data_IF_275904704929
#
_entry.id   IF_275904704929
#
_cell.length_a   1.000
_cell.length_b   1.000
_cell.length_c   1.000
_cell.angle_alpha   90.00
_cell.angle_beta   90.00
_cell.angle_gamma   90.00
#
_symmetry.space_group_name_H-M   'P 1'
#
loop_
_entity.id
_entity.type
_entity.pdbx_description
1 polymer ?
#
# COMPACT_ATOMS: atom_id res chain seq x y z
N UNK A 1 -18.80 46.52 26.99
CA UNK A 1 -17.50 45.69 26.27
C UNK A 1 -17.95 44.27 26.52
N UNK A 2 -18.45 43.53 25.54
CA UNK A 2 -18.89 42.39 25.56
C UNK A 2 -18.06 41.55 25.16
N UNK A 3 -17.59 40.61 26.30
CA UNK A 3 -16.64 39.23 25.49
C UNK A 3 -17.21 37.97 25.32
N UNK A 4 -17.12 37.79 24.26
CA UNK A 4 -17.65 36.89 23.39
C UNK A 4 -16.43 35.71 23.77
N UNK A 5 -16.72 34.94 24.60
CA UNK A 5 -16.09 33.67 24.55
C UNK A 5 -16.32 32.91 23.48
N UNK A 6 -15.48 32.60 21.97
CA UNK A 6 -15.27 31.63 21.32
C UNK A 6 -15.59 29.57 22.07
N UNK A 7 -15.80 29.30 22.14
CA UNK A 7 -16.20 27.86 22.30
C UNK A 7 -15.40 27.25 20.99
N UNK A 8 -14.11 26.76 21.33
CA UNK A 8 -13.73 25.57 20.47
C UNK A 8 -14.25 25.35 20.43
N UNK A 9 -14.83 24.11 19.48
CA UNK A 9 -15.64 22.08 19.12
C UNK A 9 -14.51 21.66 19.51
N UNK A 10 -14.63 20.77 20.20
CA UNK A 10 -13.93 19.65 21.10
C UNK A 10 -13.87 18.24 19.88
N UNK A 11 -13.19 17.90 19.23
CA UNK A 11 -12.78 16.57 18.81
C UNK A 11 -13.53 15.78 18.99
N UNK A 12 -14.22 14.74 18.65
CA UNK A 12 -14.60 13.42 19.44
C UNK A 12 -13.65 12.59 19.52
N UNK A 13 -13.59 11.97 21.00
CA UNK A 13 -13.33 11.20 21.66
C UNK A 13 -12.78 10.07 21.00
N UNK A 14 -11.91 9.61 20.06
CA UNK A 14 -12.07 8.38 19.71
C UNK A 14 -12.66 7.51 20.51
N UNK A 15 -13.72 7.00 20.34
CA UNK A 15 -14.79 5.71 20.79
C UNK A 15 -13.22 4.37 20.91
N UNK A 16 -13.46 4.24 22.21
CA UNK A 16 -12.59 2.96 22.64
C UNK A 16 -13.28 1.60 21.82
N UNK A 17 -12.66 1.19 20.51
CA UNK A 17 -13.41 0.34 20.01
C UNK A 17 -12.86 -0.56 20.93
N UNK A 18 -14.09 -1.37 21.41
CA UNK A 18 -13.12 -2.96 22.24
C UNK A 18 -12.40 -3.48 21.24
N UNK A 19 -11.32 -4.80 22.13
CA UNK A 19 -10.66 -5.45 21.26
C UNK A 19 -11.27 -6.52 20.86
N UNK A 20 -11.09 -6.69 19.30
CA UNK A 20 -11.53 -7.54 18.27
C UNK A 20 -11.26 -8.94 18.31
N UNK A 21 -12.15 -9.81 18.27
CA UNK A 21 -12.19 -10.65 18.20
C UNK A 21 -11.15 -11.36 16.98
N UNK A 22 -9.95 -11.70 17.48
CA UNK A 22 -8.77 -12.05 16.19
C UNK A 22 -9.21 -13.85 16.27
N UNK A 23 -8.56 -14.41 14.49
CA UNK A 23 -8.86 -15.38 14.36
C UNK A 23 -8.45 -16.57 15.22
N UNK A 24 -8.40 -17.87 14.97
CA UNK A 24 -7.62 -18.76 15.86
C UNK A 24 -6.43 -18.92 15.75
N UNK A 25 -5.26 -18.73 16.66
CA UNK A 25 -3.99 -18.50 16.50
C UNK A 25 -3.20 -20.95 15.89
N UNK A 26 -2.93 -20.63 14.73
CA UNK A 26 -2.45 -21.86 14.18
C UNK A 26 -0.99 -22.16 14.54
N UNK A 27 -0.57 -22.06 15.59
CA UNK A 27 1.02 -22.04 15.92
C UNK A 27 1.73 -20.77 15.85
N UNK A 28 2.31 -20.16 17.08
CA UNK A 28 2.96 -18.98 17.24
C UNK A 28 4.35 -18.67 16.33
N UNK A 29 4.35 -17.50 16.18
CA UNK A 29 5.87 -17.40 15.57
C UNK A 29 6.94 -17.60 16.48
N UNK A 30 8.20 -17.60 16.55
CA UNK A 30 9.14 -17.50 17.33
C UNK A 30 9.13 -16.23 17.26
N UNK A 31 9.70 -15.89 19.06
CA UNK A 31 9.62 -14.61 19.47
C UNK A 31 10.41 -13.64 18.94
N UNK A 32 9.68 -12.48 19.04
CA UNK A 32 10.82 -11.30 18.19
C UNK A 32 11.98 -11.11 19.29
N UNK A 33 12.73 -10.43 18.59
CA UNK A 33 14.11 -10.21 19.30
C UNK A 33 14.00 -8.73 20.27
N UNK A 34 13.04 -7.91 19.83
CA UNK A 34 12.28 -7.32 20.88
C UNK A 34 11.18 -6.93 20.57
N UNK A 35 10.23 -5.94 21.55
CA UNK A 35 9.04 -6.10 21.27
C UNK A 35 8.88 -4.16 20.94
N UNK A 36 10.03 -3.65 20.58
CA UNK A 36 9.55 -2.13 20.50
C UNK A 36 9.06 -2.07 18.87
N UNK A 37 8.40 -0.48 19.03
CA UNK A 37 7.93 -0.28 17.71
C UNK A 37 8.94 0.47 16.29
N UNK A 38 9.44 -0.24 15.46
CA UNK A 38 9.88 -0.46 14.83
C UNK A 38 9.48 0.10 13.43
N UNK A 39 9.69 0.57 12.44
CA UNK A 39 9.78 0.65 11.05
C UNK A 39 11.01 -0.48 10.44
N UNK A 40 10.58 -1.30 9.90
CA UNK A 40 11.96 -1.75 9.40
C UNK A 40 11.02 -2.30 7.61
N UNK A 41 12.32 -2.49 6.59
CA UNK A 41 12.52 -3.40 5.87
C UNK A 41 13.75 -4.46 5.25
N UNK A 42 13.17 -5.54 4.91
CA UNK A 42 14.03 -6.71 5.30
C UNK A 42 13.68 -7.74 3.46
N UNK A 43 14.83 -7.90 3.17
CA UNK A 43 14.79 -8.45 1.99
C UNK A 43 14.80 -9.92 2.18
N UNK A 44 14.13 -11.03 1.80
CA UNK A 44 13.45 -12.38 1.77
C UNK A 44 14.19 -12.89 0.49
N UNK A 45 15.36 -12.87 0.34
CA UNK A 45 16.40 -13.74 -0.74
C UNK A 45 16.20 -15.29 -0.71
N UNK A 46 15.54 -15.66 0.67
CA UNK A 46 15.31 -17.19 0.43
C UNK A 46 13.64 -17.29 -0.23
N UNK A 47 12.75 -16.47 -0.26
CA UNK A 47 11.49 -16.25 -1.28
C UNK A 47 11.50 -15.35 -2.67
N UNK A 48 12.64 -15.36 -3.09
CA UNK A 48 13.03 -14.82 -4.74
C UNK A 48 12.75 -13.18 -4.34
N UNK A 49 14.08 -13.03 -3.45
CA UNK A 49 13.97 -11.60 -3.09
C UNK A 49 13.09 -10.74 -3.07
N UNK A 50 12.17 -11.60 -2.52
CA UNK A 50 10.69 -10.40 -1.81
C UNK A 50 11.00 -9.66 -0.94
N UNK A 51 10.92 -7.95 -1.31
CA UNK A 51 10.94 -7.17 0.18
C UNK A 51 9.46 -7.09 0.61
N UNK A 52 9.50 -6.94 2.46
CA UNK A 52 8.78 -6.34 3.32
C UNK A 52 8.76 -5.59 3.61
N UNK A 53 7.99 -4.44 4.16
CA UNK A 53 8.47 -3.47 4.78
C UNK A 53 6.97 -3.40 5.57
N UNK A 54 7.41 -3.16 6.63
CA UNK A 54 6.37 -2.65 8.41
C UNK A 54 6.77 -1.33 8.82
N UNK A 55 5.45 -1.46 9.81
CA UNK A 55 6.14 -0.26 11.20
C UNK A 55 5.03 -0.51 12.18
N UNK A 56 5.08 0.21 13.19
CA UNK A 56 4.02 -0.17 14.13
C UNK A 56 2.04 -0.37 14.12
N UNK A 57 2.29 -0.18 12.08
CA UNK A 57 0.78 0.08 11.79
C UNK A 57 0.27 -0.70 11.34
N UNK A 58 0.72 -0.73 10.11
CA UNK A 58 1.27 -1.66 8.55
C UNK A 58 1.80 -2.81 8.24
N UNK A 59 1.93 -3.66 7.35
CA UNK A 59 3.01 -4.45 7.02
C UNK A 59 2.39 -4.58 5.29
N UNK A 60 3.92 -4.87 4.65
CA UNK A 60 3.14 -4.88 2.99
C UNK A 60 4.62 -5.57 2.45
N UNK A 61 4.70 -6.01 1.31
CA UNK A 61 5.17 -6.91 0.40
C UNK A 61 4.94 -6.71 -0.86
N UNK A 62 5.99 -6.57 -1.84
CA UNK A 62 6.38 -6.25 -3.17
C UNK A 62 7.52 -7.87 -3.83
N UNK A 63 7.02 -7.90 -4.77
CA UNK A 63 7.81 -9.28 -5.49
C UNK A 63 9.04 -8.95 -5.88
N UNK A 64 10.18 -9.30 -6.10
CA UNK A 64 11.72 -9.73 -6.49
C UNK A 64 11.38 -10.32 -8.07
N UNK A 65 12.24 -10.12 -9.32
CA UNK A 65 12.06 -10.63 -10.42
C UNK A 65 12.28 -12.23 -10.38
N UNK A 66 13.25 -12.81 -9.15
CA UNK A 66 13.05 -14.46 -9.20
C UNK A 66 11.87 -14.87 -9.22
N UNK A 67 10.85 -14.14 -8.72
CA UNK A 67 9.34 -15.24 -8.56
C UNK A 67 9.08 -15.40 -9.97
N UNK A 68 9.16 -14.52 -10.49
CA UNK A 68 8.60 -14.67 -12.70
C UNK A 68 8.86 -15.66 -12.29
N UNK A 69 9.74 -16.62 -12.51
CA UNK A 69 10.18 -18.06 -13.06
C UNK A 69 9.45 -19.05 -11.73
N UNK A 70 9.37 -18.86 -10.86
CA UNK A 70 8.65 -19.73 -9.46
C UNK A 70 7.46 -19.89 -9.87
N UNK A 71 6.96 -18.86 -9.73
CA UNK A 71 4.92 -18.76 -9.27
C UNK A 71 4.54 -17.64 -10.23
N UNK A 72 4.29 -18.39 -11.75
CA UNK A 72 3.65 -17.00 -12.63
C UNK A 72 2.07 -17.19 -12.46
N UNK A 73 0.94 -16.45 -12.68
CA UNK A 73 1.55 -15.20 -13.30
C UNK A 73 1.78 -14.38 -11.81
N UNK A 74 3.13 -13.70 -11.96
CA UNK A 74 3.53 -12.36 -10.65
C UNK A 74 3.46 -10.82 -11.46
N UNK A 75 3.58 -9.52 -10.79
CA UNK A 75 3.98 -8.37 -10.82
C UNK A 75 4.20 -7.44 -10.38
N UNK A 76 3.89 -6.20 -10.66
CA UNK A 76 4.54 -4.84 -9.57
C UNK A 76 2.84 -4.52 -9.15
N UNK A 77 2.36 -5.40 -8.29
CA UNK A 77 1.40 -5.03 -7.55
C UNK A 77 1.78 -5.08 -5.62
N UNK A 78 1.05 -3.80 -5.18
CA UNK A 78 1.53 -4.07 -3.84
C UNK A 78 0.58 -5.02 -2.81
N UNK A 79 1.32 -5.70 -2.01
CA UNK A 79 0.39 -6.62 -1.10
C UNK A 79 0.45 -6.20 0.55
N UNK A 80 -0.74 -6.22 0.98
CA UNK A 80 -0.89 -5.45 2.35
C UNK A 80 -1.11 -6.28 3.49
N UNK A 81 -0.60 -6.84 4.60
CA UNK A 81 -0.59 -7.58 5.71
C UNK A 81 -1.57 -6.98 6.98
N UNK A 82 -2.26 -7.86 7.31
CA UNK A 82 -3.01 -7.54 8.50
C UNK A 82 -2.40 -7.67 10.00
N UNK A 83 -2.09 -6.98 10.15
CA UNK A 83 -0.79 -6.59 11.52
C UNK A 83 -1.51 -5.92 12.97
N UNK A 84 -1.50 -6.64 13.78
CA UNK A 84 -1.74 -5.97 15.19
C UNK A 84 -0.76 -6.54 16.16
N UNK A 85 0.58 -6.46 15.82
CA UNK A 85 1.48 -5.40 17.15
C UNK A 85 1.81 -4.59 16.60
N UNK A 86 3.12 -4.37 17.02
CA UNK A 86 3.65 -2.62 17.15
C UNK A 86 5.44 -3.18 16.85
N UNK A 87 5.34 -4.34 16.81
CA UNK A 87 6.98 -4.72 16.67
C UNK A 87 6.85 -5.09 15.16
N UNK A 88 8.42 -5.45 14.11
CA UNK A 88 8.12 -6.56 13.52
C UNK A 88 7.82 -7.96 13.25
N UNK A 89 6.96 -8.59 12.28
CA UNK A 89 6.60 -9.52 12.00
C UNK A 89 6.73 -10.26 11.08
N UNK A 90 6.71 -9.65 9.66
CA UNK A 90 6.23 -10.22 8.79
C UNK A 90 7.54 -11.02 7.48
N UNK A 91 8.90 -10.78 8.55
CA UNK A 91 10.01 -11.97 8.10
C UNK A 91 9.70 -12.97 8.55
N UNK A 92 9.27 -12.69 9.96
CA UNK A 92 9.23 -14.10 10.42
C UNK A 92 8.08 -15.07 9.80
N UNK A 93 7.10 -14.19 10.22
CA UNK A 93 5.77 -14.80 9.15
C UNK A 93 5.84 -15.34 7.91
N UNK A 94 6.69 -14.89 7.18
CA UNK A 94 6.83 -15.53 5.78
C UNK A 94 8.00 -16.18 5.87
N UNK A 95 9.17 -16.49 6.87
CA UNK A 95 9.76 -17.73 6.86
C UNK A 95 9.23 -18.86 7.31
N UNK A 96 7.98 -18.82 8.25
CA UNK A 96 6.94 -19.78 8.67
C UNK A 96 6.66 -21.04 7.40
N UNK A 97 6.67 -20.66 6.05
CA UNK A 97 6.19 -20.93 5.01
C UNK A 97 4.48 -21.28 4.87
N UNK A 98 3.97 -20.70 5.98
CA UNK A 98 2.28 -20.30 5.66
C UNK A 98 2.45 -19.15 6.62
N UNK A 99 2.27 -18.16 5.61
CA UNK A 99 2.14 -16.35 5.63
C UNK A 99 0.25 -16.36 6.07
N UNK A 100 -0.44 -17.23 5.57
CA UNK A 100 -1.69 -17.18 5.62
C UNK A 100 -2.60 -17.29 6.81
N UNK A 101 -2.04 -18.36 7.16
CA UNK A 101 -2.68 -18.23 9.02
C UNK A 101 -2.18 -17.63 9.62
N UNK A 102 -3.31 -17.33 10.74
CA UNK A 102 -3.15 -16.17 11.92
C UNK A 102 -2.24 -16.72 13.06
N UNK A 103 -0.95 -16.31 12.96
CA UNK A 103 0.24 -16.83 14.08
C UNK A 103 0.33 -15.83 15.70
N UNK A 104 -0.73 -14.94 15.75
CA UNK A 104 -1.12 -14.41 16.85
C UNK A 104 -0.45 -12.64 16.73
N UNK A 105 0.70 -12.66 15.30
CA UNK A 105 0.92 -11.07 15.17
C UNK A 105 0.55 -10.45 14.03
N UNK A 106 -0.33 -11.08 13.03
CA UNK A 106 -0.55 -10.68 11.63
C UNK A 106 -1.15 -11.86 10.80
N UNK A 107 -1.08 -11.62 9.76
CA UNK A 107 -1.36 -12.49 8.79
C UNK A 107 -1.34 -12.17 7.44
N UNK A 108 -1.17 -12.93 6.38
CA UNK A 108 -1.37 -12.03 4.78
C UNK A 108 -2.71 -12.81 3.98
N UNK A 109 -3.72 -12.26 4.00
CA UNK A 109 -5.01 -12.72 3.38
C UNK A 109 -5.38 -11.61 2.29
N UNK A 110 -4.26 -10.87 1.57
CA UNK A 110 -4.70 -10.00 0.46
C UNK A 110 -4.04 -10.30 -0.74
N UNK A 111 -4.88 -11.41 -1.89
CA UNK A 111 -4.07 -11.68 -2.75
C UNK A 111 -4.56 -11.13 -4.06
N UNK A 112 -2.95 -10.70 -4.09
CA UNK A 112 -2.84 -9.32 -5.38
C UNK A 112 -2.90 -9.99 -6.25
N UNK A 113 -2.78 -11.43 -7.06
CA UNK A 113 -2.76 -11.55 -8.04
C UNK A 113 -1.96 -10.63 -8.96
N UNK A 114 -2.69 -10.21 -10.43
CA UNK A 114 -2.13 -9.82 -11.38
C UNK A 114 -2.34 -8.31 -11.31
N UNK A 115 -3.05 -8.01 -10.18
CA UNK A 115 -4.34 -6.39 -10.01
C UNK A 115 -2.52 -5.21 -9.46
N UNK A 116 -3.11 -4.11 -9.34
CA UNK A 116 -2.78 -3.37 -8.77
C UNK A 116 -2.28 -3.44 -6.99
N UNK A 117 -3.13 -4.59 -6.31
CA UNK A 117 -3.22 -4.71 -5.07
C UNK A 117 -3.16 -2.91 -4.15
N UNK A 118 -2.40 -3.28 -3.22
CA UNK A 118 -2.70 -1.53 -2.75
C UNK A 118 -1.63 -0.05 -3.21
N UNK A 119 -2.02 -0.22 -4.37
CA UNK A 119 -1.39 0.93 -5.26
C UNK A 119 0.05 0.70 -5.72
N UNK A 120 0.21 -0.59 -6.67
CA UNK A 120 1.22 -0.36 -7.57
C UNK A 120 0.42 0.03 -8.84
N UNK A 121 1.07 0.31 -9.70
CA UNK A 121 1.06 1.52 -11.25
C UNK A 121 1.32 0.52 -12.53
N UNK A 122 0.24 1.35 -13.49
CA UNK A 122 0.89 1.01 -14.89
C UNK A 122 0.56 2.37 -15.48
N UNK A 123 1.04 2.35 -17.27
CA UNK A 123 0.50 3.49 -17.70
C UNK A 123 -0.73 3.11 -18.27
N UNK A 124 -1.57 4.21 -18.42
CA UNK A 124 -3.04 4.25 -19.22
C UNK A 124 -2.99 4.41 -20.42
N UNK A 125 -3.27 3.91 -21.74
CA UNK A 125 -2.83 4.00 -22.63
C UNK A 125 -3.62 2.82 -23.77
N UNK A 126 -4.45 3.73 -24.62
CA UNK A 126 -5.46 2.68 -25.78
C UNK A 126 -6.60 1.58 -24.55
N UNK A 127 -7.21 2.08 -24.00
CA UNK A 127 -8.00 1.36 -22.77
C UNK A 127 -7.43 0.62 -22.28
N UNK A 128 -6.40 0.45 -21.75
CA UNK A 128 -5.39 -0.69 -20.70
C UNK A 128 -4.46 -0.04 -20.04
N UNK A 129 -4.13 -0.84 -19.20
CA UNK A 129 -3.39 -0.25 -18.18
C UNK A 129 -2.35 -1.27 -18.77
N UNK A 130 -1.01 -0.55 -18.74
CA UNK A 130 0.24 -1.10 -18.85
C UNK A 130 1.71 -1.50 -18.16
N UNK A 131 1.50 -2.51 -17.55
CA UNK A 131 2.26 -2.94 -16.55
C UNK A 131 3.57 -3.49 -16.39
N UNK A 132 4.42 -2.65 -15.22
CA UNK A 132 5.30 -3.37 -15.08
C UNK A 132 5.30 -4.85 -15.06
N UNK A 133 6.74 -5.43 -14.69
CA UNK A 133 6.72 -6.98 -14.29
C UNK A 133 7.41 -6.59 -12.75
N UNK A 134 7.97 -7.34 -11.98
CA UNK A 134 7.99 -7.57 -10.54
C UNK A 134 9.46 -6.51 -10.94
N UNK A 135 10.04 -6.00 -9.85
CA UNK A 135 11.09 -5.38 -9.56
C UNK A 135 12.51 -5.94 -9.84
N UNK A 136 13.56 -5.03 -10.94
CA UNK A 136 14.80 -5.96 -10.55
C UNK A 136 15.74 -5.53 -10.10
N UNK A 137 16.01 -4.21 -9.02
CA UNK A 137 17.08 -4.03 -8.47
C UNK A 137 16.20 -3.70 -7.39
N UNK A 138 16.93 -3.76 -6.10
CA UNK A 138 16.62 -3.34 -5.06
C UNK A 138 18.11 -2.07 -4.39
N UNK A 139 17.84 -1.37 -3.72
CA UNK A 139 18.88 -0.35 -2.37
C UNK A 139 18.01 -0.09 -1.22
N UNK A 140 18.47 -0.68 0.24
CA UNK A 140 17.64 -0.57 1.10
C UNK A 140 18.62 0.86 1.63
N UNK A 141 17.55 1.94 1.99
CA UNK A 141 18.34 3.17 2.74
C UNK A 141 18.55 3.09 4.02
N UNK A 142 17.19 2.58 4.58
CA UNK A 142 17.09 2.97 6.05
C UNK A 142 16.41 1.52 5.97
N UNK A 143 17.19 0.65 6.79
CA UNK A 143 16.96 -0.99 7.43
C UNK A 143 15.81 -1.24 8.80
N UNK A 144 16.12 -0.35 9.85
CA UNK A 144 15.23 -0.23 10.97
C UNK A 144 15.24 0.89 11.38
N UNK A 145 14.16 1.31 12.31
CA UNK A 145 14.36 2.38 12.70
C UNK A 145 12.91 3.26 13.22
N UNK A 146 13.40 4.61 12.69
CA UNK A 146 12.20 5.52 12.42
C UNK A 146 11.11 5.84 11.15
N UNK A 147 12.12 4.87 10.09
CA UNK A 147 10.95 4.98 9.24
C UNK A 147 12.41 3.56 8.14
N UNK A 148 11.19 2.88 7.89
CA UNK A 148 11.72 1.75 6.56
C UNK A 148 11.89 2.73 5.14
N UNK A 149 12.65 2.40 4.61
CA UNK A 149 12.91 3.55 3.75
C UNK A 149 14.22 2.69 2.28
N UNK A 150 13.41 2.32 1.30
CA UNK A 150 14.08 1.64 0.16
C UNK A 150 13.83 2.15 -1.16
N UNK A 151 14.82 2.09 -2.21
CA UNK A 151 14.35 2.54 -3.43
C UNK A 151 14.45 0.89 -4.42
N UNK A 152 13.50 0.92 -5.65
CA UNK A 152 13.36 -0.16 -6.32
C UNK A 152 13.37 -0.04 -7.68
N UNK A 153 14.12 -0.34 -8.94
CA UNK A 153 14.02 -0.54 -10.18
C UNK A 153 13.28 -1.17 -10.93
N UNK A 154 12.20 -1.45 -11.91
CA UNK A 154 11.46 -1.76 -12.36
C UNK A 154 12.14 -1.78 -14.21
N UNK A 155 12.22 -2.84 -14.49
CA UNK A 155 12.80 -2.85 -16.02
C UNK A 155 12.13 -2.36 -17.20
N UNK A 156 12.69 -2.19 -17.77
CA UNK A 156 11.81 -1.27 -19.27
C UNK A 156 10.19 -1.96 -19.67
N UNK A 157 9.45 -1.79 -19.99
CA UNK A 157 8.14 -2.41 -20.54
C UNK A 157 7.37 -1.69 -21.27
N UNK A 158 6.70 -2.40 -22.58
CA UNK A 158 5.96 -1.38 -23.46
C UNK A 158 4.66 -1.25 -23.16
N UNK A 159 4.34 0.05 -23.67
CA UNK A 159 3.38 0.68 -23.54
C UNK A 159 2.67 1.37 -24.74
N UNK A 160 2.21 -0.11 -25.46
CA UNK A 160 1.45 -0.87 -26.88
C UNK A 160 3.30 -0.84 -27.76
N UNK A 161 2.82 -0.35 -29.25
CA UNK A 161 4.14 -1.20 -29.96
C UNK A 161 4.97 -0.04 -30.04
N UNK A 162 4.83 1.52 -30.11
CA UNK A 162 5.81 2.59 -30.60
C UNK A 162 6.72 3.06 -28.63
N UNK A 163 6.14 2.78 -27.76
CA UNK A 163 6.41 3.63 -26.68
C UNK A 163 7.14 2.20 -25.58
N UNK A 164 8.13 2.63 -24.82
CA UNK A 164 8.64 1.96 -23.52
C UNK A 164 8.97 2.76 -22.80
N UNK A 165 8.97 2.25 -21.67
CA UNK A 165 8.71 3.02 -19.91
C UNK A 165 9.60 2.08 -19.00
N UNK A 166 10.37 3.03 -18.25
CA UNK A 166 11.24 2.15 -16.91
C UNK A 166 10.69 2.73 -15.69
N UNK A 167 10.67 2.57 -14.46
CA UNK A 167 11.01 3.09 -13.34
C UNK A 167 11.89 3.24 -12.43
N UNK A 168 11.91 4.03 -11.58
CA UNK A 168 12.59 3.91 -10.48
C UNK A 168 11.94 4.59 -9.36
N UNK A 169 11.52 4.04 -7.87
CA UNK A 169 10.27 3.94 -6.88
C UNK A 169 11.31 3.96 -5.50
N UNK A 170 11.15 4.96 -5.07
CA UNK A 170 11.57 5.35 -3.71
C UNK A 170 9.97 4.85 -2.66
N UNK A 171 9.83 3.96 -1.79
CA UNK A 171 9.19 3.96 -0.47
C UNK A 171 9.90 4.42 0.58
N UNK A 172 8.93 4.95 1.43
CA UNK A 172 9.32 5.59 2.97
C UNK A 172 8.12 5.58 3.98
N UNK A 173 8.07 4.68 4.51
CA UNK A 173 7.12 3.77 5.66
C UNK A 173 7.30 4.41 7.01
N UNK A 174 7.23 5.94 7.96
CA UNK A 174 7.62 6.14 9.31
C UNK A 174 6.96 5.69 9.87
N UNK A 175 6.94 5.29 11.16
CA UNK A 175 6.51 4.90 11.99
C UNK A 175 5.08 6.08 12.54
N UNK A 176 4.20 5.17 13.00
CA UNK A 176 2.73 5.93 13.69
C UNK A 176 2.09 6.15 12.68
N UNK A 177 2.39 5.96 10.94
CA UNK A 177 0.92 5.78 10.50
C UNK A 177 0.88 5.11 9.15
N UNK A 178 -0.16 4.53 8.85
CA UNK A 178 -0.75 3.79 7.72
C UNK A 178 -0.30 3.89 6.50
N UNK A 179 0.03 5.06 5.96
CA UNK A 179 0.71 5.45 4.56
C UNK A 179 2.51 5.30 4.59
N UNK A 180 2.43 4.42 3.63
CA UNK A 180 3.62 4.64 2.57
C UNK A 180 3.65 5.79 1.97
N UNK A 181 4.96 6.45 2.16
CA UNK A 181 4.65 7.64 0.81
C UNK A 181 5.97 7.32 -0.28
N UNK A 182 5.32 7.28 -1.72
CA UNK A 182 5.79 6.66 -2.65
C UNK A 182 6.26 7.90 -3.50
N UNK A 183 7.70 7.99 -4.07
CA UNK A 183 8.27 9.00 -5.09
C UNK A 183 8.60 7.88 -6.19
N UNK A 184 7.92 8.00 -7.62
CA UNK A 184 8.03 7.32 -8.57
C UNK A 184 8.47 8.67 -9.71
N UNK A 185 9.76 8.06 -10.24
CA UNK A 185 10.09 8.46 -11.58
C UNK A 185 9.98 7.44 -12.59
N UNK A 186 8.95 7.78 -13.51
CA UNK A 186 8.63 6.83 -15.11
C UNK A 186 9.50 8.05 -15.43
N UNK A 187 10.24 7.12 -16.14
CA UNK A 187 10.80 7.53 -17.89
C UNK A 187 10.58 6.88 -19.08
N UNK A 188 10.87 7.35 -20.46
CA UNK A 188 10.80 6.77 -21.03
C UNK A 188 11.36 6.93 -22.56
N UNK A 189 11.50 6.28 -23.79
CA UNK A 189 12.13 6.60 -25.18
C UNK A 189 10.82 8.13 -25.68
N UNK A 190 10.15 8.40 -25.17
CA UNK A 190 9.14 9.60 -25.89
C UNK A 190 9.06 10.61 -24.81
N UNK A 191 8.90 11.71 -25.09
CA UNK A 191 9.06 13.07 -24.07
C UNK A 191 7.50 13.56 -23.80
N UNK A 192 6.74 12.65 -24.67
CA UNK A 192 5.00 12.99 -24.74
C UNK A 192 4.41 12.47 -23.56
N UNK A 193 3.85 13.35 -22.43
CA UNK A 193 3.16 12.76 -21.45
C UNK A 193 2.56 11.44 -21.16
N UNK A 194 2.20 11.27 -20.08
CA UNK A 194 2.05 9.64 -20.04
C UNK A 194 0.42 9.88 -18.89
N UNK A 195 -0.20 9.16 -19.21
CA UNK A 195 -1.24 8.83 -17.79
C UNK A 195 -0.86 7.58 -17.26
N UNK A 196 -0.32 7.97 -16.10
CA UNK A 196 -0.19 6.83 -14.67
C UNK A 196 -1.14 7.08 -14.31
N UNK A 197 -1.66 5.16 -14.13
CA UNK A 197 -2.77 4.48 -13.28
C UNK A 197 -2.01 3.89 -12.31
N UNK A 198 -2.61 4.42 -11.03
CA UNK A 198 -2.07 4.11 -9.44
C UNK A 198 -3.37 3.37 -9.31
N UNK A 199 -3.75 1.81 -8.72
CA UNK A 199 -4.64 1.50 -8.48
C UNK A 199 -4.79 0.69 -7.26
N UNK A 200 -5.80 0.04 -7.35
CA UNK A 200 -6.45 -0.34 -5.96
C UNK A 200 -7.08 -1.96 -6.60
N UNK A 201 -6.73 -3.21 -5.95
CA UNK A 201 -7.37 -4.61 -6.54
C UNK A 201 -8.20 -4.35 -6.15
N UNK A 202 -9.70 -4.78 -6.95
CA UNK A 202 -11.07 -5.03 -6.52
C UNK A 202 -11.79 -5.66 -5.69
N UNK A 203 -10.63 -7.35 -5.89
CA UNK A 203 -11.07 -8.83 -5.80
C UNK A 203 -9.88 -9.22 -4.62
N UNK A 204 -9.12 -8.60 -3.94
CA UNK A 204 -8.00 -9.09 -3.39
C UNK A 204 -8.33 -9.78 -2.00
N UNK A 205 -9.58 -9.79 -1.26
CA UNK A 205 -9.71 -10.40 -0.10
C UNK A 205 -11.55 -10.93 -0.19
N UNK A 206 -11.26 -12.10 0.82
CA UNK A 206 -12.56 -12.22 0.66
C UNK A 206 -13.33 -12.80 -0.64
N UNK A 207 -14.98 -12.70 -0.34
CA UNK A 207 -15.92 -13.12 -1.13
C UNK A 207 -17.00 -11.51 -1.95
N UNK A 208 -16.94 -11.13 -3.26
CA UNK A 208 -17.36 -10.31 -3.15
C UNK A 208 -16.64 -8.74 -3.63
N UNK A 209 -17.67 -7.99 -3.96
CA UNK A 209 -16.90 -6.54 -3.83
C UNK A 209 -16.61 -5.52 -2.85
N UNK A 210 -15.25 -5.30 -3.02
CA UNK A 210 -15.47 -3.83 -1.12
C UNK A 210 -16.20 -2.63 -2.06
N UNK A 211 -16.25 -1.79 -1.16
CA UNK A 211 -16.45 -0.57 -1.04
C UNK A 211 -16.21 0.48 -1.13
N UNK A 212 -15.98 1.33 -2.16
CA UNK A 212 -15.03 2.43 -3.07
C UNK A 212 -15.90 3.98 -2.40
N UNK A 213 -14.76 4.63 -1.89
CA UNK A 213 -14.98 5.99 -1.69
C UNK A 213 -13.80 6.98 -2.38
N UNK A 214 -14.20 7.72 -3.23
CA UNK A 214 -13.70 8.61 -4.09
C UNK A 214 -14.54 10.16 -3.22
N UNK A 215 -13.13 10.76 -2.99
CA UNK A 215 -12.93 12.40 -2.67
C UNK A 215 -12.13 12.90 -3.64
N UNK A 216 -12.35 13.65 -4.51
CA UNK A 216 -10.96 13.72 -5.84
C UNK A 216 -10.87 15.00 -5.08
N UNK A 217 -11.38 16.05 -4.43
CA UNK A 217 -11.23 17.40 -4.00
C UNK A 217 -9.61 17.01 -3.13
N UNK A 218 -9.64 15.90 -2.74
CA UNK A 218 -8.66 15.53 -1.23
C UNK A 218 -7.78 14.54 -2.04
N UNK A 219 -8.05 14.30 -3.11
CA UNK A 219 -6.96 13.22 -4.33
C UNK A 219 -6.87 11.88 -3.39
N UNK A 220 -7.99 11.46 -2.95
CA UNK A 220 -8.20 10.20 -2.30
C UNK A 220 -9.45 9.18 -2.94
N UNK A 221 -8.43 8.11 -3.05
CA UNK A 221 -9.18 6.74 -3.22
C UNK A 221 -9.45 5.54 -2.39
N UNK A 222 -10.68 5.35 -1.63
CA UNK A 222 -10.52 4.50 -0.67
C UNK A 222 -11.34 2.80 -0.82
N UNK A 223 -10.95 2.08 -0.35
CA UNK A 223 -11.62 0.71 -0.58
C UNK A 223 -11.47 0.26 1.06
N UNK A 224 -12.44 -0.12 1.18
CA UNK A 224 -12.85 -1.09 2.17
C UNK A 224 -13.62 -2.67 2.27
N UNK A 225 -12.15 -3.42 2.18
CA UNK A 225 -12.72 -4.85 1.53
C UNK A 225 -14.27 -5.56 2.14
N UNK A 226 -14.60 -6.62 1.89
CA UNK A 226 -15.26 -7.40 2.44
C UNK A 226 -14.72 -8.31 3.35
N UNK A 227 -15.60 -8.73 3.87
CA UNK A 227 -14.99 -9.54 4.99
C UNK A 227 -14.95 -11.05 4.24
N UNK A 228 -13.50 -11.17 4.85
CA UNK A 228 -13.11 -12.73 4.87
C UNK A 228 -12.94 -13.40 5.96
N UNK A 229 -14.33 -14.46 6.39
CA UNK A 229 -14.36 -15.09 7.17
C UNK A 229 -14.02 -14.36 8.48
N UNK A 230 -13.18 -15.23 9.47
CA UNK A 230 -12.54 -14.72 10.59
C UNK A 230 -11.51 -13.82 10.46
N UNK A 231 -10.78 -13.74 9.40
CA UNK A 231 -9.95 -12.82 9.14
C UNK A 231 -10.30 -11.09 9.45
N UNK A 232 -11.53 -11.15 8.94
CA UNK A 232 -11.71 -9.58 9.09
C UNK A 232 -11.51 -9.02 8.03
N UNK A 233 -11.59 -7.89 7.91
CA UNK A 233 -11.50 -7.23 6.41
C UNK A 233 -10.21 -5.95 6.18
N UNK A 234 -9.87 -5.86 4.72
CA UNK A 234 -8.44 -5.18 5.07
C UNK A 234 -9.32 -3.41 4.46
N UNK A 235 -8.55 -2.35 4.60
CA UNK A 235 -8.81 -1.42 4.20
C UNK A 235 -7.87 -0.78 3.36
N UNK A 236 -7.81 -0.02 2.57
CA UNK A 236 -6.63 0.32 1.42
C UNK A 236 -6.85 1.94 1.16
N UNK A 237 -6.12 2.81 1.22
CA UNK A 237 -6.53 4.18 0.80
C UNK A 237 -5.12 4.37 -0.32
N UNK A 238 -5.23 5.23 -1.78
CA UNK A 238 -4.41 5.85 -2.31
C UNK A 238 -4.97 7.27 -1.89
N UNK A 239 -3.75 8.27 -1.46
CA UNK A 239 -3.84 9.63 -1.44
C UNK A 239 -2.63 10.08 -2.86
N UNK A 240 -3.10 10.98 -3.68
CA UNK A 240 -2.23 11.96 -4.76
C UNK A 240 -2.37 13.56 -4.56
N UNK A 241 -1.90 14.12 -5.15
CA UNK A 241 -2.01 15.20 -5.53
C UNK A 241 -2.99 15.91 -5.83
N UNK A 242 -4.24 16.46 -6.17
CA UNK A 242 -5.62 16.70 -6.75
C UNK A 242 -5.31 17.55 -7.87
N UNK A 243 -4.47 17.93 -7.73
CA UNK A 243 -3.80 18.66 -8.83
C UNK A 243 -3.25 18.01 -10.09
N UNK A 244 -2.82 16.57 -9.63
CA UNK A 244 -2.38 16.03 -11.05
C UNK A 244 -3.53 15.37 -11.49
N UNK A 245 -4.92 14.71 -11.26
CA UNK A 245 -5.31 14.18 -11.01
C UNK A 245 -6.15 14.33 -12.66
N UNK A 246 -5.96 13.34 -13.57
CA UNK A 246 -6.88 13.72 -14.94
C UNK A 246 -8.00 13.16 -14.87
N UNK A 247 -7.72 11.74 -14.44
CA UNK A 247 -9.21 10.88 -14.26
C UNK A 247 -9.20 9.84 -13.20
N UNK A 248 -10.60 9.47 -12.95
CA UNK A 248 -10.68 8.70 -11.76
C UNK A 248 -11.29 7.32 -12.46
N UNK A 249 -11.55 6.03 -13.18
CA UNK A 249 -11.51 4.98 -13.51
C UNK A 249 -11.55 3.89 -13.05
N UNK A 250 -12.09 2.58 -13.90
CA UNK A 250 -12.19 1.60 -13.63
C UNK A 250 -11.35 0.26 -14.65
N UNK A 251 -10.56 -0.51 -14.68
CA UNK A 251 -10.48 -1.48 -15.64
C UNK A 251 -11.50 -2.64 -15.05
N UNK A 252 -10.87 -4.13 -15.81
CA UNK A 252 -11.64 -4.86 -14.87
C UNK A 252 -11.53 -6.00 -13.70
N UNK A 253 -10.38 -5.36 -13.28
CA UNK A 253 -9.44 -5.99 -11.68
C UNK A 253 -9.35 -4.21 -11.00
N UNK A 254 -9.15 -3.29 -10.99
CA UNK A 254 -8.49 -2.31 -10.66
C UNK A 254 -9.18 -1.16 -10.45
N UNK A 255 -9.83 -0.62 -9.26
CA UNK A 255 -10.36 1.05 -9.10
C UNK A 255 -8.93 1.73 -9.59
N UNK A 256 -8.83 2.73 -10.27
CA UNK A 256 -7.82 3.59 -11.02
C UNK A 256 -8.02 4.82 -10.65
N UNK A 257 -6.89 5.96 -9.97
CA UNK A 257 -7.20 7.00 -9.97
C UNK A 257 -5.67 7.50 -11.22
N UNK A 258 -5.53 8.16 -12.17
CA UNK A 258 -5.13 8.58 -13.54
C UNK A 258 -4.34 9.57 -12.92
N UNK A 259 -3.31 10.25 -12.90
CA UNK A 259 -2.33 11.11 -12.92
C UNK A 259 -1.64 11.54 -14.25
N UNK A 260 -1.48 12.92 -14.66
CA UNK A 260 -1.08 13.56 -15.46
C UNK A 260 0.48 13.97 -15.17
N UNK A 261 1.62 12.68 -16.02
CA UNK A 261 3.20 12.93 -15.59
C UNK A 261 3.88 13.23 -16.96
N UNK A 262 5.19 13.60 -16.53
CA UNK A 262 5.93 14.23 -17.97
C UNK A 262 7.04 13.06 -17.72
N UNK A 263 7.39 12.19 -18.41
CA UNK A 263 8.70 11.46 -18.64
C UNK A 263 9.73 12.27 -17.59
N UNK A 264 10.60 11.46 -17.15
CA UNK A 264 11.22 11.69 -16.01
C UNK A 264 11.66 12.49 -14.83
N UNK A 265 9.87 13.09 -14.62
CA UNK A 265 9.96 13.94 -13.63
C UNK A 265 9.75 13.16 -12.65
N UNK A 266 9.89 13.38 -10.82
CA UNK A 266 9.50 12.45 -9.92
C UNK A 266 7.49 12.90 -9.86
N UNK A 267 7.14 12.17 -9.06
CA UNK A 267 6.04 12.60 -8.73
C UNK A 267 5.66 12.17 -7.48
N UNK A 268 4.51 12.24 -6.11
CA UNK A 268 4.77 11.58 -4.91
C UNK A 268 3.19 11.22 -5.04
N UNK A 269 2.71 9.94 -4.53
CA UNK A 269 1.63 9.64 -3.89
C UNK A 269 1.85 9.11 -2.59
N UNK A 270 0.33 8.44 -1.76
CA UNK A 270 0.74 7.46 -0.86
C UNK A 270 0.06 6.27 -1.12
N UNK A 271 0.63 5.19 -0.48
CA UNK A 271 -0.71 3.99 -0.10
C UNK A 271 -0.49 3.79 0.86
N UNK A 272 -1.53 3.43 1.32
CA UNK A 272 -2.36 3.25 3.01
C UNK A 272 -2.76 2.22 3.43
N UNK A 273 -2.63 1.20 3.64
CA UNK A 273 -3.55 0.41 4.52
C UNK A 273 -3.65 -0.11 5.75
N UNK A 274 -4.50 -0.85 6.61
CA UNK A 274 -5.24 -1.17 7.88
C UNK A 274 -5.71 -2.05 7.54
N UNK A 275 -5.88 -3.16 9.11
CA UNK A 275 -7.10 -4.07 9.21
C UNK A 275 -7.50 -4.23 10.51
N UNK A 276 -8.97 -4.01 10.08
CA UNK A 276 -9.70 -4.35 10.97
C UNK A 276 -9.95 -5.06 12.01
N UNK A 277 -8.83 -6.02 12.30
CA UNK A 277 -8.54 -6.33 13.58
C UNK A 277 -7.06 -5.70 13.54
N UNK A 278 -6.49 -4.77 13.10
CA UNK A 278 -5.44 -4.69 13.44
C UNK A 278 -5.25 -3.31 14.42
N UNK A 279 -3.75 -2.73 14.36
CA UNK A 279 -3.49 -1.68 14.80
C UNK A 279 -4.60 -0.34 14.11
N UNK A 280 -4.48 0.68 15.06
CA UNK A 280 -5.43 2.57 14.70
C UNK A 280 -6.48 2.12 14.90
N UNK A 281 -7.33 0.81 15.21
CA UNK A 281 -8.69 0.61 16.14
C UNK A 281 -9.93 1.24 14.69
N UNK A 282 -9.39 1.02 13.25
CA UNK A 282 -10.12 1.20 11.86
C UNK A 282 -11.04 -0.06 12.10
N UNK A 283 -12.13 -0.06 12.65
CA UNK A 283 -13.30 -1.07 12.57
C UNK A 283 -14.38 -0.87 11.48
N UNK A 284 -14.80 0.61 10.97
CA UNK A 284 -15.78 0.58 10.04
C UNK A 284 -14.88 1.33 9.15
N UNK A 285 -15.48 0.97 7.83
CA UNK A 285 -15.40 1.80 6.33
C UNK A 285 -15.22 3.54 6.82
N UNK A 286 -16.19 3.95 7.94
CA UNK A 286 -16.18 5.46 8.25
C UNK A 286 -15.07 5.59 8.88
N UNK A 287 -14.83 5.27 9.85
CA UNK A 287 -13.16 5.28 10.72
C UNK A 287 -12.03 5.73 9.82
N UNK A 288 -11.62 4.12 9.35
CA UNK A 288 -10.87 4.16 7.97
C UNK A 288 -10.82 6.19 7.27
N UNK A 289 -11.98 5.70 6.19
CA UNK A 289 -12.25 6.94 5.17
C UNK A 289 -11.94 8.62 6.10
N UNK A 290 -12.32 8.65 7.53
CA UNK A 290 -11.92 9.77 8.42
C UNK A 290 -10.48 9.58 8.17
N UNK A 291 -9.65 8.83 8.61
CA UNK A 291 -8.40 8.88 9.14
C UNK A 291 -7.86 8.90 7.49
N UNK A 292 -7.94 8.40 6.76
CA UNK A 292 -7.63 8.45 5.28
C UNK A 292 -7.83 9.88 4.36
N UNK A 293 -8.79 10.75 4.72
CA UNK A 293 -9.03 11.68 4.57
C UNK A 293 -8.71 13.09 5.11
N UNK A 294 -8.22 12.77 6.35
CA UNK A 294 -7.40 13.85 7.54
C UNK A 294 -6.29 13.72 7.57
N UNK A 295 -5.67 12.66 7.06
CA UNK A 295 -4.03 12.89 6.89
C UNK A 295 -3.43 14.05 6.02
N UNK A 296 -2.55 14.55 6.54
CA UNK A 296 -1.80 15.53 6.09
C UNK A 296 -0.73 15.48 5.37
N UNK A 297 -0.61 15.10 4.03
CA UNK A 297 0.51 14.85 3.36
C UNK A 297 0.86 15.16 2.41
N UNK A 298 2.38 15.21 2.50
CA UNK A 298 3.64 16.07 1.53
C UNK A 298 3.71 15.54 0.11
N UNK A 299 3.27 15.92 -0.57
CA UNK A 299 3.30 15.82 -2.52
C UNK A 299 4.02 15.82 -2.64
N UNK A 300 5.38 17.06 -2.17
CA UNK A 300 6.39 18.18 -2.56
C UNK A 300 7.19 16.60 -2.87
N UNK A 301 8.17 17.02 -4.19
CA UNK A 301 9.18 16.05 -4.36
C UNK A 301 10.15 16.43 -3.69
N UNK A 302 11.09 15.20 -2.78
CA UNK A 302 12.46 15.30 -2.86
C UNK A 302 13.41 16.17 -3.53
N UNK A 303 14.03 17.11 -3.07
CA UNK A 303 14.87 17.97 -3.51
C UNK A 303 16.70 16.87 -3.73
#
# INVERSE_FOLDING_TARGET
MAFLLAVAPAMPAAQEAGTPDMPAVAGPLPPPPDREAQAAVVRADYRYDDLLWENDRTAHRIYGHALEAAEPPSGSGIDSWGKNVRWPFADRQLRSGDQHSYRGEGLDFYNVGSTRGAGGLGIWHDNKLWTSRNYVRHRILSASGQAADFTVDYAPWPVDVDRKVWETRRFTLPLGTHFTRMVSTISSDSDEPLLVGIGIGKRTTGQGAGELTVDRAKGLLSWWGPADGDHGRMAIAIRVDPAMIAEIRADADNQLVLLRVAPGKPFVYFSGSAWDKGQGGFRTRQAWNAYAAGEKLDFGVPR
#
